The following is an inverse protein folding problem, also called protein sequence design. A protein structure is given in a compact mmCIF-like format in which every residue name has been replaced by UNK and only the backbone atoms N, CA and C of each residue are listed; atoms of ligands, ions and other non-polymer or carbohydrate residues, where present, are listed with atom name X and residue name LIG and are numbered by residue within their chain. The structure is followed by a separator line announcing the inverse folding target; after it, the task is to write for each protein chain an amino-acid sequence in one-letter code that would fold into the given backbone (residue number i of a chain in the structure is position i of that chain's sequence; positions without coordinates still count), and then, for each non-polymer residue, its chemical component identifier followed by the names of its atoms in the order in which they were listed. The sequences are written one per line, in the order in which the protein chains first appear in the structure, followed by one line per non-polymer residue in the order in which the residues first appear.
data_IF_993509876960
#
_entry.id   IF_993509876960
#
_cell.length_a   1.000
_cell.length_b   1.000
_cell.length_c   1.000
_cell.angle_alpha   90.00
_cell.angle_beta   90.00
_cell.angle_gamma   90.00
#
_symmetry.space_group_name_H-M   'P 1'
#
loop_
_entity.id
_entity.type
_entity.pdbx_description
1 polymer ?
#
# COMPACT_ATOMS: atom_id res chain seq x y z
N UNK A 1 20.45 -19.96 -35.07
CA UNK A 1 20.63 -18.98 -34.43
C UNK A 1 19.37 -18.46 -33.45
N UNK A 2 19.29 -19.22 -32.62
CA UNK A 2 18.20 -19.45 -31.20
C UNK A 2 18.18 -17.83 -30.63
N UNK A 3 17.02 -17.67 -31.24
CA UNK A 3 16.50 -16.04 -30.65
C UNK A 3 16.78 -15.97 -29.74
N UNK A 4 17.36 -14.80 -28.96
CA UNK A 4 17.40 -14.32 -27.68
C UNK A 4 16.19 -14.43 -26.72
N UNK A 5 15.02 -14.62 -27.46
CA UNK A 5 13.65 -14.68 -26.79
C UNK A 5 12.89 -15.85 -26.00
N UNK A 6 13.85 -17.07 -26.40
CA UNK A 6 14.05 -18.22 -25.84
C UNK A 6 15.11 -18.55 -24.93
N UNK A 7 15.85 -18.05 -24.29
CA UNK A 7 16.51 -17.88 -23.24
C UNK A 7 15.64 -17.47 -21.77
N UNK A 8 15.36 -16.25 -22.46
CA UNK A 8 14.58 -15.43 -20.95
C UNK A 8 13.94 -16.16 -20.68
N UNK A 9 13.15 -17.42 -21.48
CA UNK A 9 11.57 -18.16 -20.22
C UNK A 9 11.88 -19.26 -19.62
N UNK A 10 13.62 -19.17 -19.07
CA UNK A 10 13.83 -20.59 -18.05
C UNK A 10 14.29 -19.67 -16.69
N UNK A 11 13.79 -20.52 -16.02
CA UNK A 11 13.77 -20.04 -14.55
C UNK A 11 15.35 -19.84 -14.26
N UNK A 12 16.64 -20.32 -14.84
CA UNK A 12 17.50 -20.35 -14.81
C UNK A 12 18.35 -19.16 -14.67
N UNK A 13 17.64 -18.45 -15.84
CA UNK A 13 17.94 -16.98 -16.58
C UNK A 13 17.31 -15.26 -15.51
N UNK A 14 16.47 -15.79 -14.51
CA UNK A 14 15.69 -14.83 -13.45
C UNK A 14 16.72 -15.49 -12.33
N UNK A 15 17.36 -16.85 -12.15
CA UNK A 15 17.73 -17.03 -11.00
C UNK A 15 19.76 -16.75 -10.96
N UNK A 16 20.11 -16.50 -12.20
CA UNK A 16 21.38 -15.87 -12.95
C UNK A 16 21.51 -14.41 -12.34
N UNK A 17 20.35 -14.08 -13.43
CA UNK A 17 20.12 -12.70 -13.36
C UNK A 17 19.76 -11.67 -11.58
N UNK A 18 19.33 -12.83 -11.06
CA UNK A 18 19.02 -12.82 -9.28
C UNK A 18 20.48 -12.61 -8.48
N UNK A 19 21.37 -13.71 -9.07
CA UNK A 19 22.25 -13.64 -8.41
C UNK A 19 23.62 -13.05 -8.96
N UNK A 20 23.73 -11.73 -10.24
CA UNK A 20 24.49 -11.28 -10.55
C UNK A 20 24.14 -9.99 -9.99
N UNK A 21 22.71 -9.61 -9.52
CA UNK A 21 22.49 -8.14 -8.86
C UNK A 21 22.69 -8.41 -7.32
N UNK A 22 22.77 -9.60 -6.93
CA UNK A 22 23.82 -9.57 -5.70
C UNK A 22 25.03 -9.58 -5.56
N UNK A 23 25.77 -9.53 -6.61
CA UNK A 23 27.34 -9.33 -6.38
C UNK A 23 27.36 -7.89 -6.90
N UNK A 24 26.83 -6.95 -7.32
CA UNK A 24 27.04 -5.70 -6.78
C UNK A 24 27.58 -5.05 -8.03
N UNK A 25 27.36 -5.56 -9.55
CA UNK A 25 27.69 -4.91 -10.67
C UNK A 25 26.76 -4.89 -11.61
N UNK A 26 26.56 -3.58 -11.42
CA UNK A 26 25.06 -2.71 -12.54
C UNK A 26 24.09 -3.35 -13.15
N UNK A 27 23.14 -3.47 -12.59
CA UNK A 27 22.26 -3.61 -13.65
C UNK A 27 21.82 -2.17 -14.00
N UNK A 28 22.24 -2.20 -15.56
CA UNK A 28 21.95 -1.47 -16.01
C UNK A 28 20.43 -1.09 -16.24
N UNK A 29 19.92 -0.05 -16.55
CA UNK A 29 18.34 0.31 -17.01
C UNK A 29 17.99 -0.64 -17.91
N UNK A 30 18.89 -0.81 -19.05
CA UNK A 30 18.38 -1.56 -20.14
C UNK A 30 18.28 -3.10 -19.82
N UNK A 31 18.83 -3.77 -19.24
CA UNK A 31 18.61 -5.17 -19.32
C UNK A 31 16.83 -4.79 -18.01
N UNK A 32 16.85 -4.26 -16.99
CA UNK A 32 15.87 -4.08 -16.20
C UNK A 32 14.85 -3.64 -17.03
N UNK A 33 14.78 -3.05 -18.24
CA UNK A 33 13.54 -2.40 -18.99
C UNK A 33 13.41 -3.87 -19.74
N UNK A 34 14.06 -4.28 -20.41
CA UNK A 34 13.99 -5.47 -21.26
C UNK A 34 13.20 -6.81 -20.73
N UNK A 35 13.65 -6.57 -19.08
CA UNK A 35 12.84 -8.03 -17.96
C UNK A 35 11.55 -7.24 -17.69
N UNK A 36 11.31 -5.66 -17.59
CA UNK A 36 10.22 -5.36 -17.70
C UNK A 36 8.96 -4.93 -18.36
N UNK A 37 9.81 -4.91 -19.93
CA UNK A 37 8.82 -4.74 -21.04
C UNK A 37 8.71 -5.95 -21.57
N UNK A 38 8.81 -7.18 -20.83
CA UNK A 38 8.63 -8.44 -21.90
C UNK A 38 6.50 -9.04 -21.05
N UNK A 39 6.51 -7.90 -19.91
CA UNK A 39 4.97 -8.18 -20.13
C UNK A 39 4.95 -9.13 -18.48
N UNK A 40 6.23 -8.83 -17.57
CA UNK A 40 6.44 -9.20 -16.47
C UNK A 40 5.14 -8.22 -15.46
N UNK A 41 4.53 -7.31 -15.72
CA UNK A 41 3.79 -6.54 -14.54
C UNK A 41 3.51 -7.73 -13.09
N UNK A 42 3.25 -8.78 -13.22
CA UNK A 42 2.78 -9.21 -12.20
C UNK A 42 3.92 -10.25 -11.42
N UNK A 43 5.14 -9.42 -11.86
CA UNK A 43 6.35 -10.50 -11.45
C UNK A 43 7.10 -9.79 -9.89
N UNK A 44 6.82 -8.39 -9.87
CA UNK A 44 7.45 -7.52 -8.27
C UNK A 44 7.06 -8.32 -7.13
N UNK A 45 5.97 -9.16 -7.10
CA UNK A 45 5.26 -10.39 -5.95
C UNK A 45 6.45 -11.25 -6.08
N UNK A 46 6.04 -11.97 -7.32
CA UNK A 46 7.14 -13.07 -7.48
C UNK A 46 8.67 -13.06 -6.84
N UNK A 47 9.55 -11.97 -7.52
CA UNK A 47 10.66 -11.70 -6.81
C UNK A 47 10.76 -11.36 -5.34
N UNK A 48 9.75 -10.81 -4.55
CA UNK A 48 9.47 -10.76 -3.05
C UNK A 48 9.85 -12.13 -2.59
N UNK A 49 8.97 -12.83 -2.91
CA UNK A 49 8.26 -14.56 -2.28
C UNK A 49 9.45 -15.03 -3.16
N UNK A 50 9.86 -15.16 -3.76
CA UNK A 50 11.06 -16.31 -4.60
C UNK A 50 11.65 -17.10 -2.69
N UNK A 51 12.13 -16.01 -2.33
CA UNK A 51 13.25 -16.56 -1.24
C UNK A 51 12.48 -16.44 0.23
N UNK A 52 12.93 -17.89 0.56
CA UNK A 52 13.01 -17.31 1.84
C UNK A 52 13.51 -16.70 3.00
N UNK A 53 14.34 -16.21 2.35
CA UNK A 53 15.80 -15.54 3.59
C UNK A 53 15.27 -13.66 3.08
N UNK A 54 15.34 -13.65 4.46
CA UNK A 54 14.37 -11.78 4.72
C UNK A 54 15.20 -11.02 4.30
N UNK A 55 17.05 -11.32 4.06
CA UNK A 55 17.87 -10.08 3.28
C UNK A 55 17.56 -10.19 2.36
N UNK A 56 17.17 -11.07 1.47
CA UNK A 56 17.28 -11.20 0.19
C UNK A 56 15.80 -10.68 -0.52
N UNK A 57 15.11 -10.46 0.14
CA UNK A 57 13.82 -10.29 0.02
C UNK A 57 13.88 -8.51 0.38
N UNK A 58 14.26 -8.55 1.79
CA UNK A 58 14.69 -6.65 1.91
C UNK A 58 15.52 -5.91 0.52
N UNK A 59 16.08 -6.96 -0.20
CA UNK A 59 16.78 -6.22 -1.34
C UNK A 59 16.11 -6.14 -2.37
N UNK A 60 15.30 -7.09 -2.56
CA UNK A 60 14.29 -7.40 -3.79
C UNK A 60 13.49 -5.81 -3.40
N UNK A 61 12.70 -5.53 -2.40
CA UNK A 61 12.10 -4.45 -1.96
C UNK A 61 12.62 -2.67 -2.38
N UNK A 62 14.16 -3.19 -2.39
CA UNK A 62 14.54 -1.82 -2.28
C UNK A 62 15.00 -1.93 -3.81
N UNK A 63 15.39 -2.62 -4.67
CA UNK A 63 15.04 -2.82 -5.76
C UNK A 63 13.77 -2.57 -6.53
N UNK A 64 12.86 -2.92 -6.05
CA UNK A 64 11.24 -2.69 -6.74
C UNK A 64 10.95 -1.14 -6.52
N UNK A 65 11.64 -0.88 -5.05
CA UNK A 65 11.45 0.85 -5.09
C UNK A 65 12.00 1.61 -6.34
N UNK A 66 13.17 1.51 -6.20
CA UNK A 66 13.60 2.16 -7.01
C UNK A 66 13.63 2.15 -8.65
N UNK A 67 13.00 1.31 -9.14
CA UNK A 67 11.87 0.82 -10.12
C UNK A 67 10.69 1.56 -10.50
N UNK A 68 10.29 1.73 -9.45
CA UNK A 68 8.96 3.18 -9.26
C UNK A 68 8.99 4.23 -10.25
N UNK A 69 8.34 4.21 -11.07
CA UNK A 69 8.20 5.53 -11.84
C UNK A 69 6.52 5.49 -12.16
N UNK A 70 6.24 7.13 -12.47
CA UNK A 70 4.57 7.81 -12.55
C UNK A 70 3.83 6.56 -13.45
N UNK A 71 4.37 6.11 -14.26
CA UNK A 71 3.31 4.96 -15.03
C UNK A 71 3.24 3.94 -14.37
N UNK A 72 4.09 3.12 -13.57
CA UNK A 72 3.66 2.03 -12.84
C UNK A 72 3.38 2.15 -11.39
N UNK A 73 3.26 3.40 -11.06
CA UNK A 73 3.83 3.12 -9.41
C UNK A 73 1.97 2.78 -8.63
N UNK A 74 1.14 3.35 -9.62
CA UNK A 74 -0.45 2.52 -9.22
C UNK A 74 -0.42 1.29 -9.16
N UNK A 75 -0.19 0.37 -10.75
CA UNK A 75 -0.27 -1.03 -10.16
C UNK A 75 0.39 -1.56 -9.32
N UNK A 76 1.53 -1.16 -9.15
CA UNK A 76 3.43 -1.35 -8.25
C UNK A 76 2.78 -1.27 -6.97
N UNK A 77 1.95 -0.37 -6.31
CA UNK A 77 1.35 -0.10 -4.65
C UNK A 77 0.51 -1.21 -4.56
N UNK A 78 -0.71 -1.30 -5.74
CA UNK A 78 -1.61 -2.17 -5.39
C UNK A 78 -0.72 -3.59 -5.09
N UNK A 79 -0.21 -3.75 -5.74
CA UNK A 79 0.43 -5.38 -5.67
C UNK A 79 1.15 -5.59 -4.47
N UNK A 80 1.89 -4.82 -4.03
CA UNK A 80 2.81 -4.62 -2.10
C UNK A 80 1.51 -4.18 -1.85
N UNK A 81 0.36 -3.57 -1.87
CA UNK A 81 -0.33 -3.66 -0.60
C UNK A 81 -1.45 -5.17 -0.56
N UNK A 82 -1.22 -6.21 -1.47
CA UNK A 82 -1.79 -7.40 -1.78
C UNK A 82 -1.00 -8.21 -1.30
N UNK A 83 0.46 -7.75 -1.48
CA UNK A 83 1.40 -8.95 -0.69
C UNK A 83 1.89 -8.65 0.93
N UNK A 84 1.32 -7.59 1.43
CA UNK A 84 0.94 -7.10 2.95
C UNK A 84 -0.13 -7.96 3.65
N UNK A 85 -0.53 -8.89 3.34
CA UNK A 85 -1.76 -9.78 3.90
C UNK A 85 -1.51 -11.11 3.72
N UNK A 86 -0.53 -11.78 3.12
CA UNK A 86 0.30 -12.94 2.53
C UNK A 86 1.92 -13.13 3.80
N UNK A 87 2.56 -12.16 3.74
CA UNK A 87 3.67 -11.44 4.09
C UNK A 87 3.97 -11.59 5.48
N UNK A 88 5.15 -12.20 5.86
CA UNK A 88 5.66 -12.29 7.30
C UNK A 88 5.38 -11.38 8.04
N UNK A 89 5.38 -11.50 9.46
CA UNK A 89 5.20 -10.23 10.28
C UNK A 89 6.64 -9.23 9.99
N UNK A 90 8.05 -9.76 10.40
CA UNK A 90 9.07 -9.64 10.40
C UNK A 90 9.15 -8.49 9.37
N UNK A 91 8.76 -8.93 8.52
CA UNK A 91 8.87 -8.27 6.64
C UNK A 91 7.69 -6.94 6.49
N UNK A 92 6.65 -7.26 7.56
CA UNK A 92 5.56 -6.42 7.11
C UNK A 92 6.04 -5.23 7.42
N UNK A 93 6.64 -4.91 8.38
CA UNK A 93 7.13 -3.38 9.14
C UNK A 93 8.15 -2.89 8.09
N UNK A 94 9.31 -3.32 7.62
CA UNK A 94 9.46 -2.97 6.20
C UNK A 94 9.22 -2.24 4.50
N UNK A 95 8.26 -3.42 4.73
CA UNK A 95 7.16 -3.46 3.31
C UNK A 95 6.35 -2.02 3.39
N UNK A 96 5.66 -2.28 5.05
CA UNK A 96 4.35 -1.10 4.68
C UNK A 96 5.52 -0.09 4.90
N UNK A 97 6.41 0.39 5.72
CA UNK A 97 7.76 1.26 5.56
C UNK A 97 7.67 2.07 4.22
N UNK A 98 8.31 0.93 3.26
CA UNK A 98 8.15 1.39 1.81
C UNK A 98 7.68 1.85 0.91
N UNK A 99 6.06 1.07 1.08
CA UNK A 99 5.10 1.25 0.19
C UNK A 99 4.39 2.98 0.69
N UNK A 100 4.23 3.40 2.25
CA UNK A 100 4.26 4.57 2.35
C UNK A 100 5.10 5.92 1.86
N UNK A 101 6.50 5.26 2.03
CA UNK A 101 7.39 6.19 1.38
C UNK A 101 7.31 6.59 -0.70
N UNK A 102 6.76 5.45 -1.08
CA UNK A 102 6.54 5.46 -2.35
C UNK A 102 5.07 6.44 -2.50
N UNK A 103 3.87 5.94 -1.64
CA UNK A 103 2.62 6.65 -2.19
C UNK A 103 3.12 8.04 -1.97
N UNK A 104 3.53 8.35 -0.59
CA UNK A 104 4.27 9.81 -0.26
C UNK A 104 5.20 10.90 -1.55
N UNK A 105 5.76 10.09 -2.04
CA UNK A 105 6.68 10.23 -3.19
C UNK A 105 5.82 10.85 -4.81
N UNK A 106 5.10 9.65 -4.88
CA UNK A 106 4.57 9.50 -6.31
C UNK A 106 3.02 10.14 -6.07
N UNK A 107 2.42 10.72 -4.87
CA UNK A 107 0.77 10.87 -4.81
C UNK A 107 1.10 12.53 -5.66
N UNK A 108 0.39 12.31 -6.72
CA UNK A 108 -0.19 13.66 -7.28
C UNK A 108 -1.57 13.81 -7.18
N UNK A 109 -2.33 12.90 -6.89
CA UNK A 109 -3.90 13.59 -6.40
C UNK A 109 -3.59 13.33 -4.54
N UNK A 110 -4.50 13.68 -3.83
CA UNK A 110 -4.80 13.77 -2.65
C UNK A 110 -6.08 12.21 -2.31
N UNK A 111 -6.47 12.36 -3.14
CA UNK A 111 -7.61 11.08 -3.31
C UNK A 111 -6.90 9.94 -2.91
N UNK A 112 -5.88 9.52 -4.34
CA UNK A 112 -4.82 8.62 -4.48
C UNK A 112 -4.18 8.32 -3.10
N UNK A 113 -3.70 9.33 -2.43
CA UNK A 113 -2.66 9.09 -1.59
C UNK A 113 -3.87 8.44 -0.20
N UNK A 114 -4.67 8.99 -0.07
CA UNK A 114 -6.05 8.87 1.25
C UNK A 114 -6.18 7.03 0.99
N UNK A 115 -6.62 6.63 -0.05
CA UNK A 115 -7.31 5.74 -0.65
C UNK A 115 -5.69 4.61 -0.59
N UNK A 116 -4.74 5.27 -0.46
CA UNK A 116 -3.45 3.90 -0.08
C UNK A 116 -3.04 3.64 0.79
N UNK A 117 -3.25 5.35 1.72
CA UNK A 117 -2.89 5.01 3.03
C UNK A 117 -3.84 4.31 3.79
N UNK A 118 -5.27 4.38 3.38
CA UNK A 118 -6.04 4.26 4.13
C UNK A 118 -6.19 1.91 3.82
N UNK A 119 -5.83 2.02 3.15
CA UNK A 119 -5.68 0.02 2.22
C UNK A 119 -4.21 -0.08 3.59
N UNK A 120 -3.26 0.41 3.07
CA UNK A 120 -2.16 0.17 4.50
C UNK A 120 -2.56 -0.52 5.76
N UNK A 121 -3.27 0.92 6.20
CA UNK A 121 -3.67 1.50 7.50
C UNK A 121 -5.19 -0.27 8.07
N UNK A 122 -5.37 -0.86 6.78
CA UNK A 122 -5.98 -1.61 7.29
C UNK A 122 -5.76 -3.11 6.65
N UNK A 123 -4.55 -3.37 6.22
CA UNK A 123 -3.93 -4.20 5.67
C UNK A 123 -2.45 -4.83 7.12
N UNK A 124 -2.26 -3.68 7.35
CA UNK A 124 -1.27 -3.74 8.53
C UNK A 124 -0.68 -2.48 9.48
N UNK A 125 -1.73 -1.97 9.60
CA UNK A 125 -2.19 -1.03 10.61
C UNK A 125 -1.24 -0.71 11.86
N UNK A 126 -1.35 -2.11 12.45
CA UNK A 126 0.01 -2.43 13.81
C UNK A 126 1.06 -1.94 13.57
N UNK A 127 1.82 -2.25 12.47
CA UNK A 127 2.93 -2.40 11.27
C UNK A 127 3.48 -0.83 10.99
N UNK A 128 2.20 0.21 10.98
CA UNK A 128 2.77 1.68 10.54
C UNK A 128 3.26 2.35 12.01
N UNK A 129 4.28 3.33 11.38
CA UNK A 129 4.38 4.41 12.54
C UNK A 129 3.58 5.16 12.98
N UNK A 130 3.91 5.81 13.77
CA UNK A 130 2.87 6.73 14.76
C UNK A 130 3.13 8.21 13.51
N UNK A 131 4.39 8.41 13.24
CA UNK A 131 4.50 9.91 12.26
C UNK A 131 3.70 9.51 10.93
N UNK A 132 3.41 8.56 10.63
CA UNK A 132 2.98 8.08 9.34
C UNK A 132 1.55 8.16 9.24
N UNK A 133 1.05 8.01 10.29
CA UNK A 133 -0.62 8.05 10.49
C UNK A 133 -1.30 9.47 11.07
N UNK A 134 0.03 10.25 11.38
CA UNK A 134 -0.28 11.86 12.15
C UNK A 134 -0.31 12.19 10.68
N UNK A 135 0.91 11.74 9.87
CA UNK A 135 0.77 12.69 8.54
C UNK A 135 -0.08 12.64 7.50
N UNK A 136 -0.61 11.32 7.86
CA UNK A 136 -2.46 11.51 7.22
C UNK A 136 -3.09 11.87 7.75
N UNK A 137 -3.43 11.94 9.00
CA UNK A 137 -4.40 12.85 9.63
C UNK A 137 -4.26 14.67 9.31
N UNK A 138 -2.70 15.28 9.13
CA UNK A 138 -2.75 16.04 8.57
C UNK A 138 -3.54 16.48 7.06
N UNK A 139 -3.17 15.77 6.14
CA UNK A 139 -3.19 15.81 4.60
C UNK A 139 -4.87 15.52 5.02
N UNK A 140 -5.80 15.16 5.57
CA UNK A 140 -7.16 14.95 5.61
C UNK A 140 -6.85 16.24 5.97
N UNK A 141 -6.86 16.88 6.85
CA UNK A 141 -7.39 18.22 7.62
C UNK A 141 -7.49 19.61 6.74
N UNK A 142 -6.29 19.06 5.51
CA UNK A 142 -6.05 19.96 4.81
C UNK A 142 -6.63 19.78 3.25
N UNK A 143 -7.61 18.43 3.16
CA UNK A 143 -8.62 17.87 1.97
C UNK A 143 -9.99 18.55 2.25
N UNK A 144 -10.65 19.70 2.58
CA UNK A 144 -11.58 19.74 2.83
C UNK A 144 -13.02 19.40 2.16
N UNK A 145 -12.91 19.06 1.23
CA UNK A 145 -13.91 18.40 -0.38
C UNK A 145 -13.68 17.18 -0.33
N UNK A 146 -12.37 16.26 0.83
CA UNK A 146 -12.37 14.76 0.75
C UNK A 146 -13.03 14.56 2.36
N UNK A 147 -13.25 15.29 2.90
CA UNK A 147 -13.43 14.88 4.35
C UNK A 147 -14.58 13.94 4.59
N UNK A 148 -15.83 14.13 3.99
CA UNK A 148 -17.34 13.10 3.81
C UNK A 148 -16.52 11.86 3.23
N UNK A 149 -15.97 11.74 2.23
CA UNK A 149 -15.25 10.64 1.79
C UNK A 149 -14.33 9.74 2.58
N UNK A 150 -13.43 10.50 3.02
CA UNK A 150 -12.51 9.79 3.86
C UNK A 150 -13.11 9.14 4.93
N UNK A 151 -14.06 9.82 6.03
CA UNK A 151 -15.07 9.44 6.84
C UNK A 151 -16.23 8.02 6.68
N UNK A 152 -16.50 8.35 5.40
CA UNK A 152 -17.07 6.58 4.95
C UNK A 152 -16.45 5.94 4.55
N UNK A 153 -15.10 6.12 4.11
CA UNK A 153 -14.06 4.85 3.57
C UNK A 153 -13.55 4.35 4.77
N UNK A 154 -12.97 5.45 5.67
CA UNK A 154 -12.35 4.86 6.95
C UNK A 154 -13.73 3.72 7.87
N UNK A 155 -14.80 4.45 7.80
CA UNK A 155 -15.59 3.85 8.77
C UNK A 155 -16.21 2.52 7.76
N UNK A 156 -16.37 1.87 6.65
CA UNK A 156 -15.89 1.10 5.46
C UNK A 156 -14.89 0.17 6.03
N UNK A 157 -13.84 0.62 6.01
CA UNK A 157 -12.42 0.02 6.82
C UNK A 157 -12.14 -0.26 8.20
N UNK A 158 -12.83 0.22 9.07
CA UNK A 158 -13.05 -0.54 10.20
C UNK A 158 -13.95 -1.78 10.33
N UNK A 159 -15.19 -1.40 9.61
CA UNK A 159 -16.08 -3.02 9.92
C UNK A 159 -15.08 -4.12 9.77
N UNK A 160 -13.78 -4.12 8.65
CA UNK A 160 -13.09 -5.29 7.67
C UNK A 160 -12.06 -5.37 9.03
N UNK A 161 -11.63 -4.12 9.27
CA UNK A 161 -10.57 -4.17 9.56
C UNK A 161 -9.96 -3.60 11.23
N UNK A 162 -11.21 -4.00 11.57
CA UNK A 162 -10.88 -3.19 13.17
C UNK A 162 -9.78 -3.77 14.30
N UNK A 163 -9.12 -4.50 13.75
CA UNK A 163 -7.73 -5.04 14.79
C UNK A 163 -6.72 -3.90 14.67
N UNK A 164 -6.76 -3.23 13.39
CA UNK A 164 -5.24 -2.74 13.42
C UNK A 164 -5.50 -1.23 14.31
N UNK A 165 -5.09 -1.38 14.91
CA UNK A 165 -5.00 -0.17 16.17
C UNK A 165 -5.09 1.34 15.03
N UNK A 166 -4.12 1.35 14.52
CA UNK A 166 -3.72 2.44 13.63
C UNK A 166 -4.67 2.80 12.88
N UNK A 167 -5.72 2.04 12.37
CA UNK A 167 -6.98 2.48 11.40
C UNK A 167 -8.02 2.78 11.96
N UNK A 168 -8.26 2.28 13.70
CA UNK A 168 -9.11 2.60 14.52
C UNK A 168 -9.03 3.79 14.92
N UNK A 169 -7.72 4.42 15.16
CA UNK A 169 -7.54 5.85 15.57
C UNK A 169 -7.37 7.20 14.83
N UNK A 170 -7.11 7.19 13.58
CA UNK A 170 -7.45 7.54 12.38
C UNK A 170 -8.49 7.89 12.13
N UNK A 171 -9.36 6.37 12.41
CA UNK A 171 -11.12 6.70 11.90
C UNK A 171 -11.56 7.42 13.66
N UNK A 172 -11.45 7.49 14.60
CA UNK A 172 -12.53 7.68 15.40
C UNK A 172 -11.85 9.67 15.67
N UNK A 173 -10.64 9.70 15.25
CA UNK A 173 -10.38 11.38 14.99
C UNK A 173 -11.31 11.96 13.86
N UNK A 174 -11.01 11.31 12.74
CA UNK A 174 -11.76 11.89 11.42
C UNK A 174 -13.40 12.11 11.58
N UNK A 175 -14.03 11.00 12.34
CA UNK A 175 -15.33 10.62 12.72
C UNK A 175 -15.55 11.68 13.86
N UNK A 176 -14.77 12.16 14.81
CA UNK A 176 -14.61 13.17 16.05
C UNK A 176 -15.22 14.42 14.87
N UNK A 177 -14.25 14.79 14.26
CA UNK A 177 -14.16 15.92 13.25
C UNK A 177 -14.85 16.27 12.39
N UNK A 178 -15.17 15.27 11.85
CA UNK A 178 -15.85 15.06 10.56
C UNK A 178 -17.14 14.51 10.12
N UNK A 179 -17.58 13.61 11.59
CA UNK A 179 -18.87 13.12 11.56
C UNK A 179 -20.24 14.00 11.18
N UNK A 180 -20.16 15.34 11.22
CA UNK A 180 -21.45 15.87 10.30
C UNK A 180 -21.81 15.64 9.28
N UNK A 181 -20.63 15.09 8.23
CA UNK A 181 -20.50 15.28 6.89
C UNK A 181 -21.33 14.02 6.83
N UNK A 182 -21.40 12.91 7.38
CA UNK A 182 -22.15 11.52 7.34
C UNK A 182 -23.49 11.95 7.11
N UNK A 183 -23.96 12.65 7.74
CA UNK A 183 -25.41 12.93 8.00
C UNK A 183 -25.67 13.73 7.35
N UNK A 184 -25.35 14.50 6.66
CA UNK A 184 -25.64 15.78 5.40
C UNK A 184 -25.60 15.15 4.04
N UNK A 185 -25.22 14.07 4.07
CA UNK A 185 -24.81 13.36 2.55
C UNK A 185 -24.07 14.01 1.48
N UNK A 186 -23.12 15.20 2.16
CA UNK A 186 -22.32 16.31 1.43
C UNK A 186 -21.29 16.38 1.06
N UNK A 187 -21.27 16.18 0.16
CA UNK A 187 -19.64 15.22 -0.78
C UNK A 187 -19.75 14.08 -1.12
N UNK A 188 -20.91 13.73 -1.12
CA UNK A 188 -20.92 12.03 -1.48
C UNK A 188 -20.54 12.43 -3.47
N UNK A 189 -19.46 11.62 -3.78
CA UNK A 189 -19.18 11.40 -5.02
C UNK A 189 -20.29 10.16 -5.62
N UNK A 190 -20.60 10.12 -6.86
CA UNK A 190 -21.71 9.51 -7.40
C UNK A 190 -22.17 7.51 -6.89
N UNK A 191 -20.49 7.19 -6.28
CA UNK A 191 -20.41 5.69 -6.57
C UNK A 191 -20.86 4.91 -5.49
N UNK A 192 -21.10 5.95 -3.86
CA UNK A 192 -21.31 5.62 -3.08
C UNK A 192 -22.73 5.33 -2.49
N UNK A 193 -22.66 3.98 -1.47
CA UNK A 193 -23.94 3.89 -0.59
C UNK A 193 -23.84 4.68 0.67
N UNK A 194 -25.18 4.65 1.34
CA UNK A 194 -25.22 5.67 2.80
C UNK A 194 -25.16 4.96 3.98
N UNK A 195 -24.36 5.76 4.47
CA UNK A 195 -23.89 4.69 5.97
C UNK A 195 -24.54 4.62 7.18
N UNK A 196 -25.14 3.77 7.88
CA UNK A 196 -26.07 3.37 9.00
C UNK A 196 -25.67 3.97 9.95
N UNK A 197 -26.44 4.58 11.29
CA UNK A 197 -25.62 5.54 12.60
C UNK A 197 -25.26 3.95 13.13
N UNK A 198 -25.18 2.26 13.08
CA UNK A 198 -24.87 1.11 13.44
C UNK A 198 -23.81 0.86 13.49
N UNK A 199 -22.76 1.86 13.12
CA UNK A 199 -21.00 2.08 12.77
C UNK A 199 -20.76 2.54 13.19
N UNK A 200 -21.46 3.77 13.99
CA UNK A 200 -20.31 4.45 15.36
C UNK A 200 -20.61 4.29 16.18
N UNK A 201 -21.66 3.75 16.62
CA UNK A 201 -21.98 2.14 17.69
C UNK A 201 -20.85 1.23 17.42
N UNK A 202 -20.51 0.88 16.77
CA UNK A 202 -19.70 -0.77 16.51
C UNK A 202 -18.06 -0.11 16.58
N UNK A 203 -17.43 1.23 15.75
CA UNK A 203 -16.11 1.97 16.17
C UNK A 203 -16.19 2.14 17.78
N UNK A 204 -17.15 3.08 18.01
CA UNK A 204 -16.69 3.19 19.67
C UNK A 204 -16.89 2.05 20.46
N UNK A 205 -17.44 1.06 20.18
CA UNK A 205 -17.31 -0.03 21.02
C UNK A 205 -15.39 -0.98 20.68
N UNK A 206 -15.25 -0.76 19.47
CA UNK A 206 -13.79 -1.35 19.15
C UNK A 206 -12.82 -0.40 19.75
N UNK A 207 -12.77 0.41 19.50
CA UNK A 207 -11.87 2.08 20.14
C UNK A 207 -11.76 1.52 21.97
N UNK A 208 -13.18 1.20 22.48
CA UNK A 208 -12.73 0.75 24.15
C UNK A 208 -12.45 -0.62 24.40
N UNK A 209 -12.26 -1.54 23.19
CA UNK A 209 -11.76 -2.73 23.39
C UNK A 209 -10.40 -2.69 23.30
N UNK A 210 -9.58 -1.72 22.58
CA UNK A 210 -8.65 -1.75 22.22
C UNK A 210 -7.67 -0.94 23.63
N UNK A 211 -8.41 -0.12 24.36
CA UNK A 211 -7.65 0.86 25.62
C UNK A 211 -7.81 -0.56 26.89
#
# INVERSE_FOLDING_TARGET
MVTIEVLWRSKLVIDVAMAMAIEGKLLNEMIFNALWSSGLQSDALSLISLDSDASIRKRALELVFLLVNDSNVKPLTKELIEYLEVSDQEFKGDLTAKICSIVEKFSTDKIWYIDQMLKVLSEAGNFVKDEVWHALIVVISNASNLHGYTVRSLCKAVQTSGEQESLVRVAVWCIGEYGEMLVNSTGMLDVEEPITVSLLLKVLRDWISCG
#
